data_IF_421826828368
#
_entry.id   IF_421826828368
#
_cell.length_a   1.000
_cell.length_b   1.000
_cell.length_c   1.000
_cell.angle_alpha   90.00
_cell.angle_beta   90.00
_cell.angle_gamma   90.00
#
_symmetry.space_group_name_H-M   'P 1'
#
loop_
_entity.id
_entity.type
_entity.pdbx_description
1 polymer ?
#
# COMPACT_ATOMS: atom_id res chain seq x y z
N UNK A 1 10.02 -10.16 -4.39
CA UNK A 1 10.49 -8.92 -5.41
C UNK A 1 9.78 -7.74 -4.93
N UNK A 2 10.44 -6.65 -4.85
CA UNK A 2 9.48 -4.92 -4.25
C UNK A 2 9.10 -4.69 -5.21
N UNK A 3 7.88 -4.03 -5.22
CA UNK A 3 7.09 -2.81 -6.01
C UNK A 3 6.70 -1.44 -5.10
N UNK A 4 6.26 -0.49 -5.64
CA UNK A 4 5.66 0.84 -5.16
C UNK A 4 4.73 1.10 -5.68
N UNK A 5 3.73 2.06 -5.86
CA UNK A 5 3.13 2.58 -6.11
C UNK A 5 2.79 4.19 -5.20
N UNK A 6 2.91 5.07 -6.12
CA UNK A 6 2.29 6.58 -5.54
C UNK A 6 1.24 7.33 -5.37
N UNK A 7 0.11 6.59 -5.60
CA UNK A 7 -1.70 6.89 -5.36
C UNK A 7 -2.35 5.59 -4.73
N UNK A 8 -3.74 5.99 -4.67
CA UNK A 8 -4.59 4.59 -4.16
C UNK A 8 -5.24 4.01 -5.47
N UNK A 9 -5.13 4.34 -6.39
CA UNK A 9 -5.41 3.54 -7.75
C UNK A 9 -4.54 2.81 -8.24
N UNK A 10 -3.01 3.14 -8.43
CA UNK A 10 -1.81 2.60 -8.81
C UNK A 10 -1.66 1.74 -7.13
N UNK A 11 -1.75 1.82 -6.11
CA UNK A 11 -1.50 0.18 -5.17
C UNK A 11 -2.87 -0.50 -5.89
N UNK A 12 -3.84 -0.15 -6.24
CA UNK A 12 -4.72 -1.70 -6.58
C UNK A 12 -4.38 -1.95 -7.22
N UNK A 13 -4.56 -1.15 -8.77
CA UNK A 13 -3.78 -1.74 -9.91
C UNK A 13 -2.53 -3.05 -9.46
N UNK A 14 -1.12 -2.33 -8.76
CA UNK A 14 -0.28 -3.18 -8.69
C UNK A 14 -0.03 -4.09 -7.72
N UNK A 15 -0.85 -4.02 -6.48
CA UNK A 15 -1.40 -4.98 -5.33
C UNK A 15 -2.32 -6.44 -5.86
N UNK A 16 -3.09 -5.76 -6.64
CA UNK A 16 -3.27 -6.82 -7.87
C UNK A 16 -2.63 -7.98 -8.84
N UNK A 17 -1.69 -7.30 -9.32
CA UNK A 17 -0.83 -7.56 -10.45
C UNK A 17 0.38 -8.68 -9.35
N UNK A 18 1.42 -7.67 -8.55
CA UNK A 18 2.39 -8.23 -7.72
C UNK A 18 1.82 -9.56 -7.13
N UNK A 19 0.13 -9.64 -6.54
CA UNK A 19 -0.03 -10.02 -5.37
C UNK A 19 1.17 -10.49 -4.34
N UNK A 20 1.28 -9.59 -3.56
CA UNK A 20 2.16 -9.19 -2.84
C UNK A 20 1.74 -10.52 -1.14
N UNK A 21 2.84 -10.83 -0.83
CA UNK A 21 2.40 -11.38 0.67
C UNK A 21 2.33 -10.61 1.87
N UNK A 22 3.42 -9.15 1.63
CA UNK A 22 2.71 -7.89 2.37
C UNK A 22 2.82 -6.75 1.93
N UNK A 23 1.74 -5.87 1.78
CA UNK A 23 1.19 -4.58 2.07
C UNK A 23 1.75 -3.85 3.52
N UNK A 24 2.34 -2.69 2.63
CA UNK A 24 2.19 -1.47 3.70
C UNK A 24 1.80 -0.15 3.18
N UNK A 25 0.77 0.68 3.47
CA UNK A 25 -0.25 1.47 3.25
C UNK A 25 -0.07 2.40 3.89
N UNK A 26 0.03 4.02 3.67
CA UNK A 26 -0.35 4.81 4.71
C UNK A 26 -2.06 5.00 4.56
N UNK A 27 -2.54 5.65 5.49
CA UNK A 27 -4.11 6.33 5.84
C UNK A 27 -4.28 7.10 4.93
N UNK A 28 -3.40 8.28 4.67
CA UNK A 28 -3.59 9.41 3.76
C UNK A 28 -2.97 9.04 2.66
N UNK A 29 -3.78 8.58 1.46
CA UNK A 29 -3.18 8.06 0.11
C UNK A 29 -3.53 9.81 -1.29
N UNK A 30 -2.81 9.82 -1.82
CA UNK A 30 -2.81 10.87 -2.84
C UNK A 30 -4.01 10.23 -3.56
N UNK A 31 -5.01 11.30 -3.82
CA UNK A 31 -6.31 9.90 -4.28
C UNK A 31 -7.21 9.48 -3.34
N UNK A 32 -7.10 9.24 -2.51
CA UNK A 32 -7.69 7.80 -1.32
C UNK A 32 -7.86 7.78 -0.19
N UNK A 33 -8.40 7.20 0.52
CA UNK A 33 -8.08 6.47 2.03
C UNK A 33 -7.53 5.02 1.37
N UNK A 34 -6.29 4.97 2.64
CA UNK A 34 -5.59 3.41 2.43
C UNK A 34 -5.75 2.41 3.00
N UNK A 35 -7.21 2.69 3.67
CA UNK A 35 -7.78 1.84 4.66
C UNK A 35 -9.23 1.50 3.51
N UNK A 36 -9.50 2.01 2.94
CA UNK A 36 -10.16 1.78 1.71
C UNK A 36 -9.61 0.70 0.84
N UNK A 37 -7.92 1.00 0.31
CA UNK A 37 -7.63 0.36 -0.78
C UNK A 37 -6.89 -1.09 0.49
N UNK A 38 -6.95 -1.03 1.51
CA UNK A 38 -6.61 -2.14 2.36
C UNK A 38 -7.57 -3.26 2.41
N UNK A 39 -9.05 -2.72 2.46
CA UNK A 39 -9.98 -3.15 2.34
C UNK A 39 -10.15 -4.05 0.78
N UNK A 40 -10.25 -3.30 -0.05
CA UNK A 40 -9.93 -3.53 -1.10
C UNK A 40 -9.64 -4.80 -1.55
N UNK A 41 -7.91 -4.52 -1.47
CA UNK A 41 -7.29 -5.77 -1.46
C UNK A 41 -7.15 -7.23 -0.82
N UNK A 42 -7.48 -6.94 0.35
CA UNK A 42 -7.69 -8.12 0.77
C UNK A 42 -8.99 -8.90 0.70
N UNK A 43 -9.60 -8.05 -0.08
CA UNK A 43 -11.29 -8.75 -0.56
C UNK A 43 -11.17 -9.67 -1.87
N UNK A 44 -9.64 -9.39 -2.48
CA UNK A 44 -9.06 -9.86 -3.72
C UNK A 44 -7.85 -11.13 -2.89
N UNK A 45 -7.29 -10.51 -2.26
CA UNK A 45 -6.34 -11.02 -1.52
C UNK A 45 -6.46 -11.80 -0.11
N UNK A 46 -6.65 -12.44 0.04
CA UNK A 46 -7.11 -12.62 1.98
C UNK A 46 -5.77 -13.47 2.45
N UNK A 47 -4.90 -13.53 1.79
CA UNK A 47 -3.70 -14.13 2.48
C UNK A 47 -2.59 -12.70 2.50
N UNK A 48 -2.98 -11.70 1.88
CA UNK A 48 -2.53 -10.31 2.30
C UNK A 48 -1.92 -10.29 3.64
N UNK A 49 -0.97 -9.99 4.52
CA UNK A 49 -0.70 -9.44 5.56
C UNK A 49 -0.46 -7.51 5.22
N UNK A 50 -1.25 -6.88 5.70
CA UNK A 50 -1.45 -5.27 5.72
C UNK A 50 -0.75 -4.58 7.10
N UNK A 51 0.18 -3.91 6.41
CA UNK A 51 0.69 -2.59 7.53
C UNK A 51 0.15 -1.52 7.15
N UNK A 52 -1.01 -0.73 7.87
CA UNK A 52 -1.64 0.57 7.73
C UNK A 52 -0.50 1.37 8.89
N UNK A 53 0.10 2.58 8.08
CA UNK A 53 0.94 3.35 8.73
C UNK A 53 0.01 4.35 9.07
N UNK A 54 -0.30 5.22 10.00
CA UNK A 54 -0.68 6.27 10.68
C UNK A 54 0.40 7.48 10.93
N UNK A 55 0.34 8.49 9.90
CA UNK A 55 0.57 10.12 10.52
C UNK A 55 0.53 10.73 10.93
N UNK A 56 0.55 10.98 12.38
CA UNK A 56 -0.23 12.12 13.38
C UNK A 56 0.06 13.24 12.84
N UNK A 57 -0.15 13.62 12.17
CA UNK A 57 0.42 15.03 11.66
C UNK A 57 -0.94 16.30 12.10
N UNK A 58 -0.36 17.27 12.83
CA UNK A 58 -0.98 18.20 13.48
C UNK A 58 -1.05 19.19 11.92
N UNK A 59 -2.54 19.92 12.17
CA UNK A 59 -3.22 20.22 10.97
C UNK A 59 -2.30 21.30 10.16
N UNK A 60 -0.74 21.73 10.27
CA UNK A 60 0.04 22.46 9.73
C UNK A 60 0.81 22.05 9.37
N UNK A 61 0.89 20.65 8.75
CA UNK A 61 2.33 20.07 7.85
C UNK A 61 1.47 20.43 6.58
N UNK A 62 1.07 21.67 5.98
CA UNK A 62 0.85 22.15 4.54
C UNK A 62 2.37 21.79 3.61
N UNK A 63 3.21 21.71 3.95
CA UNK A 63 4.54 21.48 3.30
C UNK A 63 5.30 20.28 3.87
N UNK A 64 5.04 19.30 3.33
CA UNK A 64 6.10 18.37 3.18
C UNK A 64 6.03 16.96 2.76
N UNK A 65 5.44 16.80 1.67
CA UNK A 65 4.98 15.63 0.55
C UNK A 65 5.99 14.46 1.42
N UNK A 66 5.59 13.70 2.15
CA UNK A 66 5.75 12.24 2.01
C UNK A 66 5.54 11.49 0.81
N UNK A 67 6.87 11.00 0.40
CA UNK A 67 7.07 10.28 -0.75
C UNK A 67 6.31 8.84 -0.46
N UNK A 68 4.90 9.47 -0.51
CA UNK A 68 4.51 7.71 0.32
C UNK A 68 4.14 7.21 -0.78
N UNK A 69 4.78 5.56 -0.82
CA UNK A 69 5.31 4.96 -1.73
C UNK A 69 4.49 3.01 -0.76
N UNK A 70 3.62 2.67 -1.43
CA UNK A 70 2.82 1.49 -1.38
C UNK A 70 3.99 0.10 -1.57
N UNK A 71 4.66 -0.37 -0.44
CA UNK A 71 5.70 -0.88 -0.91
C UNK A 71 4.93 -2.21 -0.58
N UNK A 72 4.89 -2.93 -1.74
CA UNK A 72 4.92 -4.60 -1.90
C UNK A 72 5.82 -5.44 -1.64
N UNK A 73 6.16 -6.18 -0.46
CA UNK A 73 7.25 -7.12 -0.95
C UNK A 73 6.19 -8.71 -0.95
N UNK A 74 7.16 -9.95 -2.05
CA UNK A 74 7.00 -11.13 -2.30
C UNK A 74 8.45 -12.00 -1.70
N UNK A 75 7.69 -13.09 -1.15
CA UNK A 75 8.64 -13.95 -0.90
C UNK A 75 9.25 -14.52 -2.13
N UNK A 76 10.67 -14.72 -2.34
CA UNK A 76 11.27 -15.12 -3.77
C UNK A 76 10.99 -16.86 -3.63
N UNK A 77 9.78 -16.74 -4.14
CA UNK A 77 9.06 -18.14 -4.82
C UNK A 77 10.00 -18.85 -5.63
N UNK A 78 11.57 -19.17 -5.65
CA UNK A 78 12.28 -20.02 -6.08
C UNK A 78 11.54 -21.23 -6.08
N UNK A 79 11.46 -21.63 -7.72
CA UNK A 79 10.80 -22.82 -7.88
C UNK A 79 11.54 -23.79 -7.73
N UNK A 80 11.32 -24.64 -6.81
CA UNK A 80 11.68 -26.39 -6.87
C UNK A 80 12.05 -26.54 -8.02
#
# INVERSE_FOLDING_TARGET
>A
MVGDAENAEHALVRGRVLRPDVAVLDVRLPGGDGIAVCRELRSQLPELAVLVLTSFDDEDALLDAPALRVMCASRSRAPI
#
